data_IF_306074405543
#
_entry.id   IF_306074405543
#
_cell.length_a   1.000
_cell.length_b   1.000
_cell.length_c   1.000
_cell.angle_alpha   90.00
_cell.angle_beta   90.00
_cell.angle_gamma   90.00
#
_symmetry.space_group_name_H-M   'P 1'
#
loop_
_entity.id
_entity.type
_entity.pdbx_description
1 polymer ?
#
# COMPACT_ATOMS: atom_id res chain seq x y z
N UNK A 1 17.36 -2.41 2.95
CA UNK A 1 15.93 -3.55 2.95
C UNK A 1 15.80 -3.46 4.35
N UNK A 2 14.15 -3.27 4.56
CA UNK A 2 13.59 -3.35 5.90
C UNK A 2 13.22 -4.60 6.06
N UNK A 3 13.34 -5.48 7.53
CA UNK A 3 13.10 -6.17 7.62
C UNK A 3 11.24 -6.83 8.76
N UNK A 4 10.76 -8.02 8.25
CA UNK A 4 9.32 -8.02 8.43
C UNK A 4 9.29 -8.73 10.12
N UNK A 5 8.56 -7.75 11.06
CA UNK A 5 8.84 -7.76 12.41
C UNK A 5 8.40 -9.37 13.00
N UNK A 6 7.01 -10.14 11.80
CA UNK A 6 6.84 -11.21 12.07
C UNK A 6 7.53 -12.42 11.57
N UNK A 7 8.43 -12.27 10.81
CA UNK A 7 8.98 -13.05 9.92
C UNK A 7 10.37 -13.13 9.59
N UNK A 8 10.87 -11.95 10.07
CA UNK A 8 12.83 -11.52 9.58
C UNK A 8 12.77 -11.48 8.44
N UNK A 9 11.99 -11.85 7.57
CA UNK A 9 12.35 -11.71 6.11
C UNK A 9 11.80 -10.49 5.29
N UNK A 10 12.08 -10.49 4.06
CA UNK A 10 12.29 -9.11 3.23
C UNK A 10 11.10 -8.59 2.88
N UNK A 11 10.97 -6.60 3.47
CA UNK A 11 10.10 -5.99 3.05
C UNK A 11 10.27 -5.63 1.55
N UNK A 12 9.33 -5.31 0.70
CA UNK A 12 9.17 -4.22 -0.29
C UNK A 12 8.52 -3.58 -0.33
N UNK A 13 8.66 -2.36 -1.27
CA UNK A 13 7.48 -1.35 -1.57
C UNK A 13 6.79 -2.27 -2.77
N UNK A 14 4.98 -1.85 -2.76
CA UNK A 14 4.39 -2.05 -3.35
C UNK A 14 3.20 -1.36 -3.16
N UNK A 15 2.50 -1.03 -4.53
CA UNK A 15 0.97 0.02 -4.46
C UNK A 15 -0.28 -1.35 -4.34
N UNK A 16 -0.79 -0.80 -3.43
CA UNK A 16 -1.62 -1.83 -2.73
C UNK A 16 -3.04 -0.49 -3.59
N UNK A 17 -4.10 -1.49 -4.30
CA UNK A 17 -5.16 -0.94 -4.66
C UNK A 17 -6.30 -0.90 -4.45
N UNK A 18 -7.28 -0.43 -3.97
CA UNK A 18 -8.54 -0.61 -4.04
C UNK A 18 -9.27 -0.49 -5.22
N UNK A 19 -10.16 -1.16 -6.13
CA UNK A 19 -10.65 -0.92 -7.26
C UNK A 19 -12.37 -0.64 -6.69
N UNK A 20 -12.74 -0.73 -6.01
CA UNK A 20 -14.10 -0.69 -5.14
C UNK A 20 -14.21 0.78 -4.87
N UNK A 21 -13.40 1.04 -4.12
CA UNK A 21 -13.24 2.90 -3.48
C UNK A 21 -12.87 3.51 -4.66
N UNK A 22 -11.57 3.16 -5.75
CA UNK A 22 -10.67 3.43 -6.38
C UNK A 22 -9.66 4.62 -5.67
N UNK A 23 -9.13 3.72 -4.72
CA UNK A 23 -8.08 4.24 -3.78
C UNK A 23 -6.52 3.01 -4.13
N UNK A 24 -5.38 3.80 -4.16
CA UNK A 24 -4.23 3.43 -3.23
C UNK A 24 -3.57 3.65 -2.47
N UNK A 25 -2.47 2.99 -2.11
CA UNK A 25 -1.76 3.10 -1.20
C UNK A 25 -0.14 2.33 -1.35
N UNK A 26 0.84 2.94 -0.82
CA UNK A 26 2.05 2.54 -1.00
C UNK A 26 2.37 1.74 0.65
N UNK A 27 2.81 0.61 0.29
CA UNK A 27 2.63 -0.53 1.84
C UNK A 27 3.93 -1.14 1.69
N UNK A 28 4.70 -1.56 2.82
CA UNK A 28 5.55 -2.69 3.11
C UNK A 28 5.26 -3.57 3.15
N UNK A 29 5.22 -4.56 1.68
CA UNK A 29 4.72 -6.32 1.90
C UNK A 29 5.97 -7.02 2.15
N UNK A 30 6.08 -8.18 3.32
CA UNK A 30 6.85 -9.54 3.19
C UNK A 30 6.83 -10.11 2.30
N UNK A 31 7.74 -10.63 1.54
CA UNK A 31 7.65 -11.45 0.54
C UNK A 31 7.62 -12.98 0.98
N UNK A 32 8.08 -12.95 2.11
CA UNK A 32 7.84 -14.18 2.51
C UNK A 32 6.57 -15.00 3.69
N UNK A 33 5.99 -13.54 3.95
CA UNK A 33 5.02 -14.12 4.72
C UNK A 33 3.32 -13.66 4.87
N UNK A 34 3.51 -12.68 3.76
CA UNK A 34 2.40 -11.46 2.66
C UNK A 34 2.07 -10.55 4.10
N UNK A 35 2.59 -10.26 5.13
CA UNK A 35 2.37 -9.06 5.90
C UNK A 35 2.70 -8.15 5.44
N UNK A 36 1.41 -7.20 5.59
CA UNK A 36 1.93 -5.71 4.71
C UNK A 36 1.59 -4.82 6.48
N UNK A 37 2.43 -3.55 5.84
CA UNK A 37 2.44 -2.55 6.80
C UNK A 37 2.45 -1.04 5.77
N UNK A 38 1.30 -0.04 6.30
CA UNK A 38 1.24 1.47 5.47
C UNK A 38 2.84 1.86 4.99
N UNK A 39 3.02 2.31 4.08
CA UNK A 39 4.27 3.33 4.17
C UNK A 39 4.01 4.20 4.00
N UNK A 40 2.92 4.84 3.76
CA UNK A 40 2.48 6.47 3.51
C UNK A 40 1.28 6.52 4.54
N UNK A 41 1.34 7.83 4.71
CA UNK A 41 -0.14 8.06 6.02
C UNK A 41 -1.20 7.76 5.65
N UNK A 42 -1.38 7.96 4.43
CA UNK A 42 -3.10 7.99 4.06
C UNK A 42 -2.99 7.14 2.79
N UNK A 43 -4.21 6.42 1.79
CA UNK A 43 -4.46 6.28 0.77
C UNK A 43 -4.92 7.22 -0.29
N UNK A 44 -4.91 7.28 -1.38
CA UNK A 44 -4.61 8.04 -2.42
C UNK A 44 -5.26 7.60 -3.57
N UNK A 45 -6.58 9.00 -4.17
CA UNK A 45 -6.89 8.51 -5.26
C UNK A 45 -6.51 7.56 -6.76
N UNK A 46 -7.09 6.73 -6.85
CA UNK A 46 -6.70 6.03 -8.06
C UNK A 46 -6.39 6.82 -9.34
N UNK A 47 -7.42 7.89 -9.74
CA UNK A 47 -7.10 9.00 -10.56
C UNK A 47 -7.53 10.65 -10.55
N UNK A 48 -6.45 11.35 -10.85
CA UNK A 48 -6.36 12.51 -10.37
C UNK A 48 -7.53 13.19 -11.05
N UNK A 49 -9.09 12.93 -11.22
CA UNK A 49 -10.31 13.38 -11.69
C UNK A 49 -11.22 13.14 -10.37
N UNK A 50 -10.70 13.10 -8.80
CA UNK A 50 -11.45 13.09 -8.04
C UNK A 50 -11.97 13.93 -7.22
N UNK A 51 -12.19 14.78 -7.69
CA UNK A 51 -12.89 16.45 -7.62
C UNK A 51 -13.19 17.27 -9.55
N UNK A 52 -14.36 16.76 -9.51
CA UNK A 52 -15.31 17.21 -10.62
C UNK A 52 -16.24 17.40 -10.86
N UNK A 53 -16.94 16.96 -9.17
CA UNK A 53 -18.85 17.43 -9.22
C UNK A 53 -19.05 17.71 -7.75
N UNK A 54 -18.73 19.06 -7.75
CA UNK A 54 -19.88 19.80 -7.11
C UNK A 54 -19.59 21.33 -7.89
#
# INVERSE_FOLDING_TARGET
MKACDKCKGTLMLERAVDLDAGLAIIVYACLNCGRRKPAEPEPRPLTARAYAIR
#
